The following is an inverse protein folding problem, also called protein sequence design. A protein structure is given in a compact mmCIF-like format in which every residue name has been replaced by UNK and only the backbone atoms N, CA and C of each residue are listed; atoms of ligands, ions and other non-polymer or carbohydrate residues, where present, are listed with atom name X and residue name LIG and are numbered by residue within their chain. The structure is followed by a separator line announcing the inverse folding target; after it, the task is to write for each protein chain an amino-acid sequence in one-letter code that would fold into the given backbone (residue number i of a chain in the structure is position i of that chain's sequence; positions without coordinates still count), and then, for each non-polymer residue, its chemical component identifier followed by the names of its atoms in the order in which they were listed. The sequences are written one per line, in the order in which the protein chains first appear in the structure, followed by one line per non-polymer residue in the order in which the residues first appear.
data_IF_062954776567
#
_entry.id   IF_062954776567
#
_cell.length_a   1.000
_cell.length_b   1.000
_cell.length_c   1.000
_cell.angle_alpha   90.00
_cell.angle_beta   90.00
_cell.angle_gamma   90.00
#
_symmetry.space_group_name_H-M   'P 1'
#
loop_
_entity.id
_entity.type
_entity.pdbx_description
1 polymer ?
#
# COMPACT_ATOMS: atom_id res chain seq x y z
N UNK A 1 2.90 6.40 -12.12
CA UNK A 1 2.71 7.28 -11.29
C UNK A 1 1.44 8.71 -11.15
N UNK A 2 1.18 8.55 -12.72
CA UNK A 2 0.01 10.21 -13.15
C UNK A 2 -1.32 9.45 -12.28
N UNK A 3 -1.22 8.26 -12.57
CA UNK A 3 -1.94 7.17 -12.15
C UNK A 3 -3.04 7.26 -10.84
N UNK A 4 -1.98 7.73 -9.96
CA UNK A 4 -3.00 7.82 -8.26
C UNK A 4 -2.97 9.75 -8.81
N UNK A 5 -2.54 10.54 -9.48
CA UNK A 5 -2.97 12.31 -9.18
C UNK A 5 -4.53 11.90 -10.14
N UNK A 6 -4.15 11.45 -11.01
CA UNK A 6 -5.57 10.89 -11.94
C UNK A 6 -6.65 10.24 -11.07
N UNK A 7 -6.63 9.10 -10.50
CA UNK A 7 -7.76 8.03 -9.61
C UNK A 7 -7.70 9.50 -8.62
N UNK A 8 -7.42 10.20 -7.82
CA UNK A 8 -7.89 10.98 -6.80
C UNK A 8 -8.64 11.99 -7.50
N UNK A 9 -8.16 12.87 -8.62
CA UNK A 9 -9.06 13.49 -9.30
C UNK A 9 -10.93 13.11 -9.67
N UNK A 10 -10.62 11.76 -10.59
CA UNK A 10 -11.58 11.10 -11.03
C UNK A 10 -12.67 10.66 -9.65
N UNK A 11 -11.93 10.52 -8.17
CA UNK A 11 -12.90 10.44 -7.49
C UNK A 11 -13.49 11.91 -6.73
N UNK A 12 -13.03 13.12 -7.09
CA UNK A 12 -12.93 14.21 -6.68
C UNK A 12 -14.27 14.71 -7.82
N UNK A 13 -13.80 14.60 -8.59
CA UNK A 13 -15.11 15.19 -9.65
C UNK A 13 -15.00 14.22 -10.89
N UNK A 14 -15.96 13.46 -10.32
CA UNK A 14 -15.96 12.49 -11.41
C UNK A 14 -16.76 12.98 -12.86
N UNK A 15 -17.57 14.14 -12.99
CA UNK A 15 -18.35 14.53 -14.05
C UNK A 15 -17.51 15.26 -14.89
N UNK A 16 -16.18 15.49 -14.60
CA UNK A 16 -15.42 16.46 -15.38
C UNK A 16 -14.19 15.34 -16.14
N UNK A 17 -14.19 14.59 -15.24
CA UNK A 17 -12.73 13.47 -15.65
C UNK A 17 -13.00 11.81 -15.45
N UNK A 18 -14.21 11.24 -15.49
CA UNK A 18 -14.41 10.15 -15.90
C UNK A 18 -14.63 9.44 -17.36
N UNK A 19 -13.33 9.85 -17.99
CA UNK A 19 -13.13 9.35 -19.51
C UNK A 19 -12.16 8.32 -19.08
N UNK A 20 -12.36 7.47 -18.48
CA UNK A 20 -11.69 6.35 -18.62
C UNK A 20 -9.81 7.16 -18.20
N UNK A 21 -9.21 6.04 -17.50
CA UNK A 21 -7.23 6.50 -17.12
C UNK A 21 -7.01 7.30 -18.09
N UNK A 22 -6.69 6.59 -19.52
CA UNK A 22 -6.01 7.60 -20.21
C UNK A 22 -6.57 8.77 -20.91
N UNK A 23 -8.04 8.92 -20.79
CA UNK A 23 -8.96 10.34 -21.15
C UNK A 23 -8.31 11.38 -19.95
N UNK A 24 -8.81 10.83 -18.83
CA UNK A 24 -8.51 11.34 -17.57
C UNK A 24 -7.23 11.83 -18.08
N UNK A 25 -6.03 11.02 -17.68
CA UNK A 25 -4.51 11.73 -17.84
C UNK A 25 -4.23 12.77 -19.17
N UNK A 26 -4.96 12.44 -20.28
CA UNK A 26 -4.49 13.65 -21.33
C UNK A 26 -5.46 14.78 -21.18
N UNK A 27 -6.18 14.91 -20.28
CA UNK A 27 -7.39 16.02 -19.96
C UNK A 27 -6.37 16.76 -18.58
N UNK A 28 -5.90 15.92 -17.96
CA UNK A 28 -5.25 16.68 -16.32
C UNK A 28 -3.79 17.39 -17.42
N UNK A 29 -3.25 16.69 -18.24
CA UNK A 29 -2.14 17.71 -19.07
C UNK A 29 -2.75 18.50 -19.99
N UNK A 30 -4.05 18.61 -20.46
CA UNK A 30 -4.41 19.76 -21.26
C UNK A 30 -4.68 20.99 -20.68
N UNK A 31 -5.85 20.15 -19.31
CA UNK A 31 -5.82 21.49 -18.09
C UNK A 31 -5.40 21.97 -16.94
N UNK A 32 -4.31 21.55 -16.49
CA UNK A 32 -2.96 21.91 -15.75
C UNK A 32 -1.68 21.58 -16.04
N UNK A 33 -1.80 21.28 -17.24
CA UNK A 33 0.07 21.02 -17.99
C UNK A 33 0.09 19.81 -17.46
N UNK A 34 1.78 18.79 -17.93
CA UNK A 34 2.24 17.65 -17.40
C UNK A 34 2.63 17.85 -15.99
N UNK A 35 2.78 19.17 -15.53
CA UNK A 35 3.64 19.33 -14.00
C UNK A 35 2.67 19.09 -13.28
N UNK A 36 1.43 18.93 -13.71
CA UNK A 36 0.41 18.96 -12.08
C UNK A 36 0.25 16.98 -12.19
N UNK A 37 0.82 16.45 -12.88
CA UNK A 37 1.06 15.14 -12.70
C UNK A 37 1.84 14.95 -11.83
N UNK A 38 2.68 15.42 -11.31
CA UNK A 38 3.64 15.26 -10.54
C UNK A 38 3.27 15.84 -8.78
N UNK A 39 2.07 16.73 -9.19
CA UNK A 39 1.76 17.46 -7.78
C UNK A 39 1.29 15.87 -6.60
N UNK A 40 1.94 15.94 -5.87
CA UNK A 40 2.12 15.12 -4.55
C UNK A 40 2.97 14.04 -4.62
N UNK A 41 4.00 14.45 -4.72
CA UNK A 41 5.10 13.54 -5.64
C UNK A 41 6.12 13.32 -4.29
N UNK A 42 6.20 14.22 -3.86
CA UNK A 42 7.13 14.65 -2.62
C UNK A 42 6.47 13.97 -1.56
N UNK A 43 4.92 14.15 -1.08
CA UNK A 43 4.17 13.67 0.62
C UNK A 43 4.14 12.12 -0.34
N UNK A 44 3.75 11.59 -1.17
CA UNK A 44 4.05 10.06 -1.51
C UNK A 44 4.69 9.29 -1.15
N UNK A 45 6.26 10.02 -1.61
CA UNK A 45 7.74 9.32 -1.52
C UNK A 45 8.02 9.37 -0.21
N UNK A 46 7.57 10.58 0.28
CA UNK A 46 8.09 10.51 2.22
C UNK A 46 7.46 9.63 2.77
N UNK A 47 5.86 9.61 2.62
CA UNK A 47 5.10 8.56 2.96
C UNK A 47 5.17 7.40 3.24
N UNK A 48 5.35 6.63 1.85
CA UNK A 48 5.70 5.45 1.75
C UNK A 48 6.84 5.05 1.63
N UNK A 49 8.22 5.58 1.61
CA UNK A 49 9.22 5.86 2.28
C UNK A 49 9.48 4.99 3.95
N UNK A 50 8.28 6.01 4.79
CA UNK A 50 8.53 5.91 6.20
C UNK A 50 7.71 4.81 6.43
N UNK A 51 6.56 4.61 5.94
CA UNK A 51 5.72 3.15 5.84
C UNK A 51 6.82 2.39 5.63
N UNK A 52 7.25 2.20 4.78
CA UNK A 52 8.13 0.79 4.60
C UNK A 52 8.92 0.71 5.64
N UNK A 53 9.78 1.68 5.77
CA UNK A 53 10.77 1.58 6.78
C UNK A 53 9.75 0.88 8.78
N UNK A 54 8.98 2.10 8.77
CA UNK A 54 7.97 1.26 10.22
C UNK A 54 7.44 0.21 10.21
N UNK A 55 7.06 -0.01 8.55
CA UNK A 55 6.46 -1.29 8.48
C UNK A 55 7.31 -2.77 8.61
N UNK A 56 8.46 -2.97 7.48
CA UNK A 56 9.54 -3.72 7.91
C UNK A 56 10.07 -3.87 8.74
N UNK A 57 10.74 -2.85 9.83
CA UNK A 57 11.86 -2.66 10.65
C UNK A 57 10.52 -3.00 12.03
N UNK A 58 9.81 -2.54 11.81
CA UNK A 58 8.57 -2.86 12.71
C UNK A 58 8.11 -4.57 13.01
N UNK A 59 7.75 -4.85 11.63
CA UNK A 59 7.70 -6.51 11.95
C UNK A 59 8.54 -7.00 12.66
N UNK A 60 9.43 -7.06 12.00
CA UNK A 60 10.90 -7.53 12.94
C UNK A 60 11.06 -7.58 14.54
N UNK A 61 10.81 -6.26 14.80
CA UNK A 61 10.95 -5.78 15.87
C UNK A 61 9.86 -6.75 16.92
N UNK A 62 8.56 -6.49 16.39
CA UNK A 62 7.54 -7.03 17.31
C UNK A 62 7.40 -8.34 16.82
N UNK A 63 7.70 -9.32 15.82
CA UNK A 63 8.14 -10.69 15.47
C UNK A 63 8.99 -11.01 16.99
N UNK A 64 10.52 -10.44 17.04
CA UNK A 64 11.21 -10.97 18.12
C UNK A 64 11.10 -10.42 19.46
N UNK A 65 10.24 -9.25 19.64
CA UNK A 65 9.61 -9.21 20.80
C UNK A 65 8.65 -10.58 21.19
N UNK A 66 7.91 -11.38 20.40
CA UNK A 66 7.02 -12.12 20.92
C UNK A 66 7.80 -13.57 20.73
N UNK A 67 8.82 -13.77 20.21
CA UNK A 67 9.75 -14.64 20.67
C UNK A 67 10.08 -14.89 21.52
N UNK A 68 10.76 -13.70 22.23
CA UNK A 68 11.22 -12.90 23.52
C UNK A 68 10.17 -13.75 24.78
N UNK A 69 9.26 -13.25 24.64
CA UNK A 69 7.91 -13.31 25.42
C UNK A 69 7.49 -14.23 26.00
N UNK A 70 6.94 -14.96 24.53
CA UNK A 70 6.68 -16.77 24.60
C UNK A 70 7.67 -17.70 24.66
N UNK A 71 9.07 -17.30 24.39
CA UNK A 71 9.78 -18.67 23.84
C UNK A 71 9.47 -19.32 22.46
N UNK A 72 10.83 -19.73 22.19
CA UNK A 72 10.84 -20.16 20.48
C UNK A 72 9.46 -21.19 20.79
N UNK A 73 9.61 -22.09 21.03
CA UNK A 73 8.46 -23.29 20.53
C UNK A 73 7.16 -22.82 20.98
N UNK A 74 6.67 -21.90 21.92
CA UNK A 74 5.40 -21.67 21.64
C UNK A 74 5.22 -20.43 20.50
N UNK A 75 6.13 -20.01 20.21
CA UNK A 75 6.18 -18.86 18.97
C UNK A 75 6.16 -19.82 17.60
N UNK A 76 6.50 -20.86 17.70
CA UNK A 76 6.39 -21.69 16.43
C UNK A 76 5.08 -22.37 16.33
N UNK A 77 4.86 -22.51 17.69
CA UNK A 77 3.01 -23.62 17.65
C UNK A 77 2.42 -22.49 17.04
N UNK A 78 1.94 -21.09 17.49
CA UNK A 78 1.15 -19.87 17.30
C UNK A 78 1.72 -18.97 16.30
N UNK A 79 2.65 -19.89 15.55
CA UNK A 79 3.46 -19.06 14.39
C UNK A 79 2.65 -18.17 13.57
N UNK A 80 1.18 -18.20 13.32
CA UNK A 80 0.15 -17.35 12.45
C UNK A 80 0.35 -16.70 13.44
N UNK A 81 -0.51 -16.73 14.19
CA UNK A 81 -1.14 -15.68 15.78
C UNK A 81 0.38 -14.68 15.32
N UNK A 82 1.29 -14.88 16.02
CA UNK A 82 2.84 -14.23 16.13
C UNK A 82 2.63 -12.95 15.14
N UNK A 83 2.86 -13.65 13.28
CA UNK A 83 3.42 -12.88 11.96
C UNK A 83 2.16 -12.09 12.38
N UNK A 84 0.60 -12.03 12.77
CA UNK A 84 -0.70 -11.44 12.31
C UNK A 84 -0.40 -10.21 13.15
N UNK A 85 0.22 -10.63 14.67
CA UNK A 85 0.06 -9.60 15.45
C UNK A 85 1.36 -8.42 15.33
N UNK A 86 2.59 -9.34 15.05
CA UNK A 86 3.32 -8.34 14.49
C UNK A 86 3.07 -7.46 13.59
N UNK A 87 2.74 -8.00 12.25
CA UNK A 87 2.17 -7.53 10.90
C UNK A 87 1.03 -6.05 11.50
N UNK A 88 0.07 -6.10 12.36
CA UNK A 88 -0.45 -5.51 12.93
C UNK A 88 -0.37 -4.26 13.79
N UNK A 89 0.50 -4.27 14.40
CA UNK A 89 1.22 -3.80 15.05
C UNK A 89 2.68 -2.62 14.41
N UNK A 90 3.24 -3.41 13.64
CA UNK A 90 4.04 -2.41 12.84
C UNK A 90 3.29 -1.89 11.93
N UNK A 91 2.41 -2.03 11.39
CA UNK A 91 1.32 -1.38 10.61
C UNK A 91 0.45 -0.29 11.07
N UNK A 92 0.24 -0.50 12.14
CA UNK A 92 0.11 0.76 12.83
C UNK A 92 0.70 1.92 13.53
N UNK A 93 1.87 1.83 13.94
CA UNK A 93 2.91 2.47 14.01
C UNK A 93 3.22 3.58 12.69
N UNK A 94 3.11 2.69 11.56
CA UNK A 94 3.50 2.93 10.28
C UNK A 94 2.37 4.15 9.54
N UNK A 95 1.31 3.65 9.99
CA UNK A 95 0.06 4.50 9.66
C UNK A 95 0.05 5.76 10.40
N UNK A 96 0.69 5.95 11.91
CA UNK A 96 0.88 7.37 12.65
C UNK A 96 1.95 7.82 11.62
N UNK A 97 2.86 7.84 11.26
CA UNK A 97 4.00 8.48 10.17
C UNK A 97 2.96 8.75 9.31
N UNK A 98 2.82 7.66 8.07
CA UNK A 98 2.07 7.76 6.72
C UNK A 98 0.50 8.76 6.83
N UNK A 99 0.00 8.88 7.57
CA UNK A 99 -1.58 9.71 8.05
C UNK A 99 -1.32 10.92 7.14
N UNK A 100 -0.54 11.79 8.34
CA UNK A 100 0.03 13.13 7.95
C UNK A 100 0.47 13.68 6.41
N UNK A 101 1.05 12.69 5.92
CA UNK A 101 1.36 12.66 5.13
C UNK A 101 0.92 12.62 3.87
N UNK A 102 -0.14 11.27 4.09
CA UNK A 102 -1.25 11.11 2.81
C UNK A 102 -2.70 12.11 2.98
N UNK A 103 -2.11 12.73 4.25
CA UNK A 103 -3.41 13.95 4.19
C UNK A 103 -2.93 15.30 3.16
N UNK A 104 -1.59 15.89 4.07
CA UNK A 104 -0.51 16.62 3.28
C UNK A 104 -0.79 16.50 1.08
N UNK A 105 -0.75 14.67 0.96
CA UNK A 105 -1.12 14.58 -0.38
C UNK A 105 -2.37 15.01 -0.80
N UNK A 106 -3.30 14.32 -0.27
CA UNK A 106 -4.44 14.44 -1.02
C UNK A 106 -4.94 15.68 -0.58
N UNK A 107 -4.64 16.86 0.28
CA UNK A 107 -4.84 18.19 0.20
C UNK A 107 -3.99 19.00 -1.40
N UNK A 108 -2.93 18.83 -1.34
CA UNK A 108 -1.92 19.04 -2.56
C UNK A 108 -2.89 18.81 -4.05
N UNK A 109 -3.39 17.55 -4.04
CA UNK A 109 -3.97 16.67 -5.13
C UNK A 109 -5.43 17.50 -5.21
N UNK A 110 -6.06 17.71 -4.74
CA UNK A 110 -7.43 18.05 -4.19
C UNK A 110 -7.71 19.90 -4.59
N UNK A 111 -6.82 20.19 -4.08
CA UNK A 111 -6.89 22.16 -4.18
C UNK A 111 -5.57 22.34 -4.86
N UNK A 112 -5.15 22.28 -6.20
CA UNK A 112 -4.12 23.03 -6.87
C UNK A 112 -3.40 23.97 -6.36
N UNK A 113 -4.03 25.09 -5.85
CA UNK A 113 -4.17 26.34 -5.08
C UNK A 113 -3.51 26.89 -3.60
N UNK A 114 -3.50 25.11 -3.33
CA UNK A 114 -3.95 25.17 -1.88
C UNK A 114 -2.04 25.50 -1.16
N UNK A 115 -1.27 24.36 -1.65
CA UNK A 115 0.65 24.99 -1.45
C UNK A 115 1.34 24.11 -2.46
N UNK A 116 2.56 24.58 -2.47
CA UNK A 116 3.40 23.90 -3.67
C UNK A 116 4.21 23.10 -2.61
N UNK A 117 4.28 22.01 -3.03
CA UNK A 117 5.61 21.05 -2.64
C UNK A 117 4.72 20.35 -0.83
N UNK A 118 5.45 19.20 -0.49
CA UNK A 118 5.26 18.89 0.83
C UNK A 118 5.39 19.63 1.86
N UNK A 119 6.24 20.30 2.03
CA UNK A 119 6.90 21.45 3.21
C UNK A 119 5.74 22.43 3.11
N UNK A 120 5.46 22.98 2.00
CA UNK A 120 4.52 23.73 2.11
C UNK A 120 2.92 23.25 2.44
N UNK A 121 2.86 22.33 1.89
CA UNK A 121 1.61 21.76 1.91
C UNK A 121 1.22 21.45 3.67
N UNK A 122 2.36 21.23 4.34
CA UNK A 122 2.18 20.31 4.96
C UNK A 122 2.01 21.69 6.34
N UNK A 123 3.09 22.38 6.07
CA UNK A 123 3.13 23.87 6.96
C UNK A 123 1.91 24.24 6.76
N UNK A 124 1.47 25.09 6.16
CA UNK A 124 0.09 25.14 5.34
C UNK A 124 -0.97 24.71 6.48
N UNK A 125 -1.04 23.46 6.19
CA UNK A 125 -2.04 22.51 6.68
C UNK A 125 -2.16 22.74 8.51
N UNK A 126 -0.31 22.17 8.96
CA UNK A 126 -0.47 22.33 10.24
C UNK A 126 -0.80 24.02 10.99
N UNK A 127 -0.53 25.15 10.37
CA UNK A 127 -0.88 26.57 10.67
C UNK A 127 -2.59 26.89 10.89
N UNK A 128 -3.27 26.27 9.76
CA UNK A 128 -4.84 26.77 9.17
C UNK A 128 -5.44 26.01 10.09
N UNK A 129 -4.91 24.42 9.95
CA UNK A 129 -6.42 23.51 10.72
C UNK A 129 -5.74 22.85 11.57
N UNK A 130 -4.82 22.64 11.74
CA UNK A 130 -3.93 22.12 13.30
C UNK A 130 -3.52 20.66 12.76
N UNK A 131 -3.46 20.04 14.18
CA UNK A 131 -3.21 18.06 14.09
C UNK A 131 -4.34 17.72 13.84
N UNK A 132 -5.36 17.85 14.35
CA UNK A 132 -6.61 17.35 13.91
C UNK A 132 -6.91 17.27 12.42
N UNK A 133 -6.61 18.10 11.42
CA UNK A 133 -6.84 17.31 9.89
C UNK A 133 -5.71 16.71 9.29
N UNK A 134 -4.54 16.41 10.42
CA UNK A 134 -3.93 15.26 9.29
C UNK A 134 -4.33 14.03 9.81
N UNK A 135 -4.96 13.63 11.19
CA UNK A 135 -5.48 12.48 11.12
C UNK A 135 -7.37 12.11 10.95
N UNK A 136 -7.72 12.83 10.33
CA UNK A 136 -9.05 12.89 9.91
C UNK A 136 -9.01 11.75 9.35
N UNK A 137 -8.17 11.28 8.72
CA UNK A 137 -8.56 9.63 7.57
C UNK A 137 -8.07 8.40 8.37
N UNK A 138 -7.38 8.96 9.57
CA UNK A 138 -6.71 7.48 10.66
C UNK A 138 -7.18 6.33 10.72
N UNK A 139 -8.68 6.17 10.86
CA UNK A 139 -9.46 5.21 10.66
C UNK A 139 -9.90 4.39 9.52
N UNK A 140 -9.93 5.21 8.27
CA UNK A 140 -10.11 4.45 7.04
C UNK A 140 -9.00 3.74 6.69
N UNK A 141 -7.68 4.89 6.76
CA UNK A 141 -6.16 4.14 6.68
C UNK A 141 -6.31 2.59 7.23
N UNK A 142 -6.36 2.76 8.46
CA UNK A 142 -6.05 1.66 9.24
C UNK A 142 -6.79 0.45 9.36
N UNK A 143 -8.33 0.23 9.11
CA UNK A 143 -9.17 -0.45 8.48
C UNK A 143 -8.80 -0.87 6.76
N UNK A 144 -7.76 0.05 6.06
CA UNK A 144 -7.52 -0.80 4.83
C UNK A 144 -5.86 -1.48 5.19
N UNK A 145 -4.98 -0.54 5.54
CA UNK A 145 -3.73 -0.77 5.43
C UNK A 145 -3.19 -2.01 6.77
N UNK A 146 -4.16 -2.40 7.45
CA UNK A 146 -3.77 -3.23 8.65
C UNK A 146 -4.65 -4.94 8.10
N UNK A 147 -5.29 -5.26 7.50
CA UNK A 147 -5.74 -6.34 7.00
C UNK A 147 -4.97 -7.18 5.45
N UNK A 148 -4.33 -5.35 4.60
CA UNK A 148 -3.42 -5.74 3.43
C UNK A 148 -1.95 -6.44 4.11
N UNK A 149 -1.61 -5.76 4.78
CA UNK A 149 -0.27 -5.79 5.67
C UNK A 149 -0.35 -7.17 6.46
N UNK A 150 -1.31 -7.54 7.48
CA UNK A 150 -1.57 -8.74 7.97
C UNK A 150 -1.80 -9.99 6.82
N UNK A 151 -2.57 -9.93 5.64
CA UNK A 151 -2.21 -10.84 4.70
C UNK A 151 -0.80 -11.11 3.92
N UNK A 152 -0.61 -10.14 3.56
CA UNK A 152 0.87 -9.87 3.06
C UNK A 152 1.53 -10.25 3.42
N UNK A 153 2.26 -10.51 4.83
CA UNK A 153 3.49 -11.19 5.50
C UNK A 153 2.78 -12.69 5.74
N UNK A 154 2.02 -13.05 6.43
CA UNK A 154 1.23 -14.17 6.48
C UNK A 154 1.68 -15.22 5.10
N UNK A 155 1.25 -14.54 3.90
CA UNK A 155 1.24 -15.28 2.54
C UNK A 155 2.74 -15.41 2.39
N UNK A 156 3.45 -14.07 2.35
CA UNK A 156 4.99 -13.72 2.30
C UNK A 156 5.74 -15.21 2.93
N UNK A 157 5.67 -15.11 4.62
CA UNK A 157 6.52 -16.32 5.30
C UNK A 157 5.39 -17.32 4.58
N UNK A 158 4.41 -18.18 4.57
CA UNK A 158 4.08 -19.23 4.00
C UNK A 158 4.76 -20.08 2.53
N UNK A 159 4.65 -18.82 1.57
CA UNK A 159 5.31 -18.88 0.84
C UNK A 159 6.67 -18.84 0.39
N UNK A 160 7.64 -18.72 0.89
CA UNK A 160 8.74 -18.54 1.49
C UNK A 160 9.17 -19.96 1.67
N UNK A 161 8.73 -19.90 3.11
CA UNK A 161 8.90 -21.03 3.72
C UNK A 161 8.98 -22.26 2.85
N UNK A 162 7.35 -22.62 1.94
CA UNK A 162 7.36 -23.59 1.24
C UNK A 162 8.30 -23.45 0.07
N UNK A 163 8.71 -22.26 -0.34
CA UNK A 163 9.48 -22.28 -1.80
C UNK A 163 11.00 -22.68 -1.25
N UNK A 164 11.68 -22.30 0.46
CA UNK A 164 13.12 -22.80 0.79
C UNK A 164 12.93 -24.69 1.55
N UNK A 165 11.21 -24.72 1.67
CA UNK A 165 11.70 -26.49 1.97
C UNK A 165 11.90 -26.84 0.71
N UNK A 166 11.33 -26.75 -0.47
CA UNK A 166 11.79 -27.41 -1.70
C UNK A 166 13.34 -27.20 -2.23
N UNK A 167 13.63 -25.87 -1.98
CA UNK A 167 14.85 -25.54 -2.34
C UNK A 167 15.49 -24.54 -1.68
N UNK A 168 16.47 -25.45 -0.90
CA UNK A 168 17.13 -25.30 0.30
C UNK A 168 18.19 -23.96 0.56
N UNK A 169 18.09 -22.81 1.44
CA UNK A 169 18.88 -21.91 1.03
C UNK A 169 20.14 -21.73 1.19
N UNK A 170 20.97 -23.07 1.53
CA UNK A 170 22.33 -23.35 1.30
C UNK A 170 22.87 -23.69 0.33
N UNK A 171 21.84 -24.27 -0.95
CA UNK A 171 22.07 -24.89 -2.50
C UNK A 171 21.47 -23.69 -3.42
N UNK A 172 21.63 -22.59 -2.77
CA UNK A 172 20.81 -21.49 -3.80
C UNK A 172 21.89 -20.51 -3.57
N UNK A 173 22.18 -19.93 -4.83
CA UNK A 173 23.03 -18.75 -4.79
C UNK A 173 22.42 -16.96 -4.11
N UNK A 174 22.63 -16.68 -3.70
CA UNK A 174 22.06 -15.31 -2.98
C UNK A 174 21.39 -14.31 -4.43
N UNK A 175 21.30 -14.62 -5.78
CA UNK A 175 20.61 -14.23 -6.60
C UNK A 175 19.07 -15.39 -6.81
N UNK A 176 19.59 -16.62 -6.77
CA UNK A 176 18.19 -17.33 -6.30
C UNK A 176 17.26 -17.11 -5.42
N UNK A 177 17.82 -17.28 -3.99
CA UNK A 177 17.31 -17.00 -2.71
C UNK A 177 16.62 -15.51 -3.26
N UNK A 178 17.12 -14.60 -3.47
CA UNK A 178 16.44 -13.06 -3.88
C UNK A 178 14.83 -13.13 -4.71
N UNK A 179 15.47 -14.42 -6.21
CA UNK A 179 14.60 -14.47 -6.96
C UNK A 179 12.77 -15.31 -6.10
N UNK A 180 13.82 -15.82 -5.09
CA UNK A 180 12.48 -16.71 -3.85
C UNK A 180 11.82 -15.46 -3.16
N UNK A 181 12.47 -15.02 -2.46
CA UNK A 181 11.38 -13.63 -2.16
C UNK A 181 10.87 -12.98 -2.59
N UNK A 182 11.36 -12.03 -4.21
CA UNK A 182 10.18 -11.25 -4.97
C UNK A 182 9.62 -12.34 -5.04
N UNK A 183 9.56 -13.16 -5.64
CA UNK A 183 8.54 -14.40 -5.90
C UNK A 183 7.76 -14.84 -4.81
N UNK A 184 7.50 -15.07 -3.80
CA UNK A 184 6.83 -14.48 -2.37
C UNK A 184 6.22 -13.68 -2.04
N UNK A 185 7.07 -12.52 -2.74
CA UNK A 185 6.45 -11.11 -2.09
C UNK A 185 5.25 -10.92 -3.33
N UNK A 186 5.76 -11.03 -4.60
CA UNK A 186 4.69 -11.24 -5.84
C UNK A 186 3.36 -11.99 -5.17
N UNK A 187 3.26 -13.04 -4.64
CA UNK A 187 2.07 -13.81 -4.51
C UNK A 187 1.62 -13.56 -3.25
N UNK A 188 1.99 -13.23 -1.77
CA UNK A 188 2.09 -12.28 -1.12
C UNK A 188 1.01 -11.31 -1.27
N UNK A 189 1.72 -10.60 -2.11
CA UNK A 189 1.01 -9.23 -2.65
C UNK A 189 -0.60 -9.32 -3.65
N UNK A 190 -0.86 -10.35 -3.92
CA UNK A 190 -2.11 -10.76 -4.91
C UNK A 190 -2.97 -11.84 -4.11
N UNK A 191 -2.34 -11.98 -3.02
CA UNK A 191 -3.41 -12.57 -1.88
C UNK A 191 -3.50 -11.54 -1.02
N UNK A 192 -2.59 -10.36 -0.55
CA UNK A 192 -3.10 -9.21 -0.18
C UNK A 192 -4.01 -8.55 -0.62
N UNK A 193 -3.94 -8.21 -2.06
CA UNK A 193 -4.93 -7.83 -2.82
C UNK A 193 -6.36 -8.07 -2.89
N UNK A 194 -5.95 -9.76 -2.78
CA UNK A 194 -7.42 -10.20 -2.85
C UNK A 194 -8.39 -9.81 -1.66
N UNK A 195 -7.51 -10.31 -0.33
CA UNK A 195 -8.12 -10.46 1.29
C UNK A 195 -8.57 -8.79 1.51
N UNK A 196 -8.06 -7.97 0.79
CA UNK A 196 -8.47 -6.34 1.25
C UNK A 196 -9.12 -6.09 0.21
N UNK A 197 -9.63 -6.20 -0.78
CA UNK A 197 -10.09 -5.79 -1.63
C UNK A 197 -11.91 -5.24 -1.13
N UNK A 198 -12.50 -5.92 -0.64
CA UNK A 198 -13.86 -6.00 0.25
C UNK A 198 -13.93 -4.49 0.73
N UNK A 199 -12.54 -4.64 1.86
CA UNK A 199 -12.78 -3.40 2.75
C UNK A 199 -12.15 -1.86 2.26
N UNK A 200 -10.82 -2.19 0.40
CA UNK A 200 -11.06 -1.02 -0.07
C UNK A 200 -11.82 -0.68 -0.96
N UNK A 201 -12.72 -1.53 -1.37
CA UNK A 201 -14.23 -1.38 -2.13
C UNK A 201 -15.40 -0.54 -1.36
N UNK A 202 -15.67 -1.09 -0.02
CA UNK A 202 -16.05 -0.32 1.15
C UNK A 202 -15.55 1.01 1.18
N UNK A 203 -14.43 1.39 1.62
CA UNK A 203 -13.95 2.56 1.71
C UNK A 203 -13.83 3.50 0.33
N UNK A 204 -13.53 3.12 -0.70
CA UNK A 204 -13.79 4.06 -1.77
C UNK A 204 -15.33 4.26 -1.93
N UNK A 205 -15.99 3.66 -1.73
CA UNK A 205 -17.59 3.83 -1.23
C UNK A 205 -18.02 4.74 -0.75
N UNK A 206 -17.48 4.99 1.14
CA UNK A 206 -18.04 5.58 1.70
C UNK A 206 -17.41 7.53 1.52
N UNK A 207 -15.83 7.21 0.75
CA UNK A 207 -15.61 8.43 0.40
C UNK A 207 -16.15 9.62 -0.45
N UNK A 208 -17.15 8.66 -1.55
CA UNK A 208 -17.83 8.94 -2.34
C UNK A 208 -19.36 9.37 -1.77
N UNK A 209 -19.85 9.36 -1.11
CA UNK A 209 -21.30 9.43 -0.90
C UNK A 209 -21.27 10.40 0.53
N UNK A 210 -21.66 11.58 0.82
CA UNK A 210 -22.29 12.02 1.88
C UNK A 210 -22.74 11.37 3.09
N UNK A 211 -22.98 10.93 3.89
CA UNK A 211 -23.74 10.56 4.68
C UNK A 211 -24.98 11.28 5.04
N UNK A 212 -26.55 10.49 5.20
CA UNK A 212 -27.64 11.14 5.52
C UNK A 212 -27.52 12.09 6.70
N UNK A 213 -27.85 13.09 7.06
CA UNK A 213 -27.94 13.85 8.91
C UNK A 213 -27.59 12.51 9.78
N UNK A 214 -27.12 12.40 10.68
CA UNK A 214 -27.07 11.33 11.60
C UNK A 214 -27.12 9.92 11.27
N UNK A 215 -26.28 9.68 10.72
CA UNK A 215 -26.01 8.22 10.09
C UNK A 215 -24.13 7.92 10.16
N UNK A 216 -24.22 7.22 11.41
CA UNK A 216 -22.69 6.65 11.60
C UNK A 216 -22.05 6.25 11.07
N UNK A 217 -20.93 6.75 10.72
CA UNK A 217 -19.80 5.46 9.65
C UNK A 217 -19.50 4.49 9.88
N UNK A 218 -20.10 3.48 10.65
CA UNK A 218 -20.86 2.55 10.92
C UNK A 218 -21.81 1.21 10.62
N UNK A 219 -22.83 2.38 10.06
CA UNK A 219 -24.23 2.53 9.91
C UNK A 219 -23.89 1.81 8.60
N UNK A 220 -23.35 3.06 8.15
CA UNK A 220 -23.02 3.28 6.53
C UNK A 220 -22.23 2.19 5.97
N UNK A 221 -20.98 1.67 6.32
CA UNK A 221 -20.21 0.69 5.85
C UNK A 221 -21.44 -0.64 6.32
N UNK A 222 -21.90 -0.51 6.89
CA UNK A 222 -22.97 -1.78 6.95
C UNK A 222 -23.71 -1.65 5.14
N UNK A 223 -24.46 -0.67 5.48
CA UNK A 223 -25.41 -0.55 4.48
C UNK A 223 -24.52 -0.84 3.17
N UNK A 224 -23.53 0.08 2.90
CA UNK A 224 -22.77 0.05 1.52
C UNK A 224 -22.15 -1.77 1.49
N UNK A 225 -21.86 -2.04 2.97
CA UNK A 225 -21.53 -4.03 2.54
C UNK A 225 -23.02 -4.49 2.08
N UNK A 226 -23.99 -4.00 2.65
CA UNK A 226 -25.11 -5.04 1.82
C UNK A 226 -25.96 -4.51 0.36
N UNK A 227 -25.08 -3.54 0.23
CA UNK A 227 -25.49 -3.32 -0.90
C UNK A 227 -24.50 -3.11 -2.48
N UNK A 228 -23.60 -3.53 -2.00
CA UNK A 228 -22.31 -4.14 -2.84
C UNK A 228 -22.69 -5.50 -3.00
N UNK A 229 -23.04 -6.57 -1.72
CA UNK A 229 -22.99 -7.71 -1.71
C UNK A 229 -21.67 -8.17 -2.07
N UNK A 230 -21.37 -9.69 -2.43
CA UNK A 230 -19.91 -10.20 -2.50
C UNK A 230 -19.38 -10.10 -3.69
N UNK A 231 -20.45 -10.18 -4.74
CA UNK A 231 -19.94 -9.92 -6.75
C UNK A 231 -18.99 -8.44 -6.19
N UNK A 232 -19.80 -7.51 -5.93
CA UNK A 232 -19.76 -5.69 -5.78
C UNK A 232 -18.10 -5.59 -5.32
N UNK A 233 -18.49 -6.10 -4.21
CA UNK A 233 -17.27 -5.77 -3.22
C UNK A 233 -15.98 -5.98 -3.52
N UNK A 234 -15.19 -7.13 -4.68
CA UNK A 234 -14.30 -7.31 -5.55
C UNK A 234 -14.28 -6.68 -6.83
N UNK A 235 -14.92 -5.48 -7.18
CA UNK A 235 -15.42 -4.11 -8.31
C UNK A 235 -13.98 -3.80 -8.34
N UNK A 236 -13.72 -3.99 -9.54
CA UNK A 236 -11.85 -4.01 -9.24
C UNK A 236 -10.52 -4.41 -9.05
N UNK A 237 -10.69 -5.87 -8.60
CA UNK A 237 -9.84 -6.81 -8.71
C UNK A 237 -8.76 -6.48 -9.39
N UNK A 238 -9.24 -7.03 -10.68
CA UNK A 238 -8.35 -7.07 -12.19
C UNK A 238 -7.35 -6.23 -12.19
N UNK A 239 -7.61 -4.31 -12.18
CA UNK A 239 -6.61 -3.51 -11.92
C UNK A 239 -5.93 -3.69 -10.99
N UNK A 240 -6.35 -3.74 -10.10
CA UNK A 240 -5.29 -4.20 -8.63
C UNK A 240 -4.46 -4.96 -8.78
N UNK A 241 -4.73 -5.95 -9.37
CA UNK A 241 -3.56 -7.68 -9.47
C UNK A 241 -3.02 -7.00 -10.27
N UNK A 242 -3.06 -6.39 -11.61
CA UNK A 242 -2.31 -6.16 -12.95
C UNK A 242 -0.94 -4.43 -12.06
N UNK A 243 -1.71 -3.82 -11.35
CA UNK A 243 -1.05 -2.54 -10.70
C UNK A 243 0.48 -3.18 -9.86
N UNK A 244 -0.16 -4.43 -8.57
CA UNK A 244 0.60 -5.03 -8.14
C UNK A 244 1.73 -6.00 -8.98
N UNK A 245 1.20 -6.53 -9.97
CA UNK A 245 2.20 -7.20 -11.01
C UNK A 245 3.15 -6.22 -11.80
N UNK A 246 2.57 -5.41 -12.02
CA UNK A 246 3.42 -4.56 -12.96
C UNK A 246 4.74 -3.76 -11.72
N UNK A 247 4.44 -3.47 -10.70
CA UNK A 247 5.44 -2.68 -9.62
C UNK A 247 6.18 -3.75 -9.18
N UNK A 248 6.17 -5.18 -9.28
CA UNK A 248 6.97 -5.96 -9.15
C UNK A 248 7.84 -6.46 -9.97
N UNK A 249 7.01 -6.44 -11.20
CA UNK A 249 7.84 -6.58 -12.46
C UNK A 249 9.09 -5.24 -12.04
N UNK A 250 8.57 -4.07 -12.05
CA UNK A 250 9.60 -2.91 -12.13
C UNK A 250 10.69 -2.85 -10.91
N UNK A 251 10.28 -3.63 -9.99
CA UNK A 251 11.20 -3.92 -8.57
C UNK A 251 12.59 -5.04 -9.10
N UNK A 252 11.56 -5.52 -9.77
CA UNK A 252 12.61 -7.09 -10.79
C UNK A 252 13.74 -6.48 -11.38
N UNK A 253 12.67 -5.61 -12.75
CA UNK A 253 13.79 -4.75 -13.28
C UNK A 253 14.92 -3.92 -12.81
N UNK A 254 14.52 -3.39 -12.28
CA UNK A 254 15.60 -1.98 -11.52
C UNK A 254 16.22 -2.99 -10.35
N UNK A 255 15.86 -4.14 -9.62
CA UNK A 255 16.94 -5.10 -9.23
C UNK A 255 18.12 -5.69 -9.76
N UNK A 256 17.76 -6.27 -11.22
CA UNK A 256 18.74 -6.57 -12.21
C UNK A 256 19.74 -6.02 -12.51
N UNK A 257 19.04 -4.98 -12.75
CA UNK A 257 19.89 -2.93 -13.68
C UNK A 257 20.95 -2.76 -12.53
N UNK A 258 20.54 -2.58 -10.84
CA UNK A 258 21.37 -1.94 -9.87
C UNK A 258 22.25 -3.29 -9.72
N UNK A 259 21.96 -4.54 -9.88
CA UNK A 259 22.83 -6.12 -9.99
C UNK A 259 24.20 -5.60 -10.58
N UNK A 260 23.43 -5.56 -12.06
CA UNK A 260 24.81 -5.28 -13.25
C UNK A 260 25.90 -3.62 -12.81
N UNK A 261 25.47 -2.96 -12.43
CA UNK A 261 25.45 -1.74 -12.32
C UNK A 261 26.54 -1.75 -11.16
N UNK A 262 26.32 -2.80 -9.77
CA UNK A 262 27.26 -2.85 -8.88
C UNK A 262 28.13 -4.49 -8.43
N UNK A 263 28.43 -4.55 -10.19
CA UNK A 263 29.06 -6.02 -10.51
C UNK A 263 29.05 -7.05 -9.46
N UNK A 264 27.25 -7.23 -9.19
CA UNK A 264 27.21 -8.50 -8.54
C UNK A 264 26.97 -9.61 -9.33
N UNK A 265 27.60 -10.12 -10.10
CA UNK A 265 27.21 -10.40 -11.56
C UNK A 265 27.72 -12.09 -11.25
N UNK A 266 28.10 -12.55 -10.55
CA UNK A 266 28.59 -13.93 -9.84
C UNK A 266 27.54 -15.02 -9.11
N UNK A 267 26.07 -14.56 -9.66
CA UNK A 267 25.37 -15.73 -9.65
C UNK A 267 25.26 -16.21 -11.48
N UNK A 268 25.49 -17.60 -11.15
CA UNK A 268 25.37 -18.57 -12.21
C UNK A 268 24.09 -18.32 -13.44
N UNK A 269 24.26 -17.62 -14.34
CA UNK A 269 23.34 -17.46 -15.33
C UNK A 269 23.81 -18.60 -15.72
N UNK A 270 22.93 -19.81 -15.94
CA UNK A 270 21.94 -20.69 -16.50
C UNK A 270 21.37 -20.00 -18.10
N UNK A 271 22.22 -19.17 -18.69
CA UNK A 271 22.19 -19.13 -19.89
C UNK A 271 22.37 -20.88 -20.79
N UNK A 272 21.70 -20.77 -21.28
CA UNK A 272 21.94 -22.17 -22.76
C UNK A 272 23.15 -21.84 -23.36
#
# INVERSE_FOLDING_TARGET
MGDYSVKTRIQLDPATYNNGMIGGFRKVIQSEGAGALLTGLGPTFAGYFLQGAFKFGGYEFFKQQSINLMGLENASQYRTGVYLASAAAAEFFADIALCPLEATRIRLVSEPTYANGLIGGFGKMFKTEGIGAFYAGFGPILFKQIPYTMSKFVVYEKVAEFAFSVFPKKDLSDIAQTGVNLGSGLIAGFAAAFVSQPADTMLSKINKSKGAPGEGTTTRLIKIGKELGLRGSYTGIGARLFMVGTLTAFQFAIYGDLKKALGATGGVEISK
#
